data_IF_594608064086
#
_entry.id   IF_594608064086
#
_cell.length_a   1.000
_cell.length_b   1.000
_cell.length_c   1.000
_cell.angle_alpha   90.00
_cell.angle_beta   90.00
_cell.angle_gamma   90.00
#
_symmetry.space_group_name_H-M   'P 1'
#
loop_
_entity.id
_entity.type
_entity.pdbx_description
1 polymer ?
#
# COMPACT_ATOMS: atom_id res chain seq x y z
N UNK A 1 -10.53 -17.88 -9.06
CA UNK A 1 -11.42 -17.37 -7.93
C UNK A 1 -11.56 -16.06 -8.74
N UNK A 2 -13.02 -15.90 -8.97
CA UNK A 2 -13.41 -14.59 -9.50
C UNK A 2 -13.47 -13.60 -8.30
N UNK A 3 -12.62 -12.21 -8.72
CA UNK A 3 -12.56 -11.16 -7.62
C UNK A 3 -13.66 -10.66 -7.39
N UNK A 4 -13.54 -10.74 -5.80
CA UNK A 4 -15.02 -9.91 -5.62
C UNK A 4 -15.47 -8.21 -6.03
N UNK A 5 -16.83 -8.49 -6.66
CA UNK A 5 -16.99 -6.75 -7.34
C UNK A 5 -16.64 -5.65 -6.37
N UNK A 6 -15.83 -4.19 -6.56
CA UNK A 6 -16.23 -3.07 -5.84
C UNK A 6 -17.40 -3.11 -4.50
N UNK A 7 -18.24 -3.22 -5.11
CA UNK A 7 -19.38 -3.25 -4.56
C UNK A 7 -19.58 -4.32 -2.99
N UNK A 8 -19.38 -5.84 -3.25
CA UNK A 8 -18.99 -6.27 -2.37
C UNK A 8 -17.78 -6.13 -1.50
N UNK A 9 -16.62 -5.99 -1.80
CA UNK A 9 -15.69 -5.38 -1.17
C UNK A 9 -16.12 -4.50 -0.09
N UNK A 10 -16.85 -3.14 -0.85
CA UNK A 10 -16.88 -2.63 0.13
C UNK A 10 -17.73 -2.31 1.28
N UNK A 11 -18.77 -3.20 1.02
CA UNK A 11 -20.10 -3.61 2.30
C UNK A 11 -18.91 -4.70 3.31
N UNK A 12 -17.97 -5.11 3.10
CA UNK A 12 -17.37 -5.84 4.16
C UNK A 12 -16.24 -5.02 4.76
N UNK A 13 -16.39 -3.81 4.79
CA UNK A 13 -15.39 -2.84 5.34
C UNK A 13 -16.74 -2.36 6.41
N UNK A 14 -16.35 -2.63 8.07
CA UNK A 14 -16.55 -2.97 9.19
C UNK A 14 -15.49 -1.73 9.83
N UNK A 15 -16.20 -0.76 11.06
CA UNK A 15 -15.45 0.17 11.97
C UNK A 15 -14.85 -0.95 12.77
N UNK A 16 -14.54 -0.32 13.50
CA UNK A 16 -13.20 -1.12 14.39
C UNK A 16 -13.99 -0.96 15.55
N UNK A 17 -14.04 -2.31 16.15
CA UNK A 17 -15.17 -2.59 17.39
C UNK A 17 -14.35 -2.11 18.84
N UNK A 18 -15.35 -1.50 19.14
CA UNK A 18 -14.63 -0.42 19.99
C UNK A 18 -14.56 -1.04 21.32
N UNK A 19 -15.43 -2.35 21.50
CA UNK A 19 -15.28 -3.25 22.76
C UNK A 19 -13.60 -4.37 22.94
N UNK A 20 -13.08 -4.40 21.46
CA UNK A 20 -12.14 -5.02 21.51
C UNK A 20 -10.78 -3.98 21.84
N UNK A 21 -11.18 -2.40 21.54
CA UNK A 21 -9.86 -1.97 22.11
C UNK A 21 -10.35 -1.37 23.50
N UNK A 22 -11.38 -0.82 24.43
CA UNK A 22 -11.30 -0.80 25.74
C UNK A 22 -10.78 -2.76 26.49
N UNK A 23 -10.68 -3.34 25.98
CA UNK A 23 -10.61 -4.86 26.69
C UNK A 23 -9.14 -4.98 26.23
N UNK A 24 -8.25 -4.28 24.94
CA UNK A 24 -6.62 -4.34 25.16
C UNK A 24 -5.84 -3.23 26.16
N UNK A 25 -6.95 -1.95 26.21
CA UNK A 25 -6.76 -1.11 27.17
C UNK A 25 -6.41 -1.59 28.68
N UNK A 26 -7.48 -2.43 29.00
CA UNK A 26 -7.40 -2.58 30.39
C UNK A 26 -6.25 -3.97 30.24
N UNK A 27 -5.98 -4.91 29.47
CA UNK A 27 -4.91 -5.60 29.38
C UNK A 27 -3.69 -5.32 29.04
N UNK A 28 -3.37 -4.22 28.73
CA UNK A 28 -2.38 -2.87 29.19
C UNK A 28 -1.73 -2.55 30.47
N UNK A 29 -3.04 -2.39 30.88
CA UNK A 29 -2.80 -2.15 32.55
C UNK A 29 -2.36 -3.27 33.69
N UNK A 30 -2.40 -4.47 33.24
CA UNK A 30 -1.72 -5.81 33.70
C UNK A 30 -0.87 -6.04 33.31
N UNK A 31 0.17 -5.43 32.61
CA UNK A 31 1.34 -6.08 31.86
C UNK A 31 2.45 -5.26 32.84
N UNK A 32 3.82 -5.83 32.83
CA UNK A 32 5.16 -5.32 33.47
C UNK A 32 5.45 -4.55 33.07
N UNK A 33 4.89 -3.43 33.39
CA UNK A 33 4.82 -1.87 32.41
C UNK A 33 4.29 -0.71 33.43
N UNK A 34 4.70 -0.03 33.96
CA UNK A 34 4.03 1.41 34.71
C UNK A 34 3.06 1.94 33.22
N UNK A 35 1.62 1.97 33.50
CA UNK A 35 0.59 2.54 32.45
C UNK A 35 0.83 3.58 31.74
N UNK A 36 0.63 3.65 30.52
CA UNK A 36 0.92 4.12 29.30
C UNK A 36 2.56 4.79 29.67
N UNK A 37 3.49 4.11 29.96
CA UNK A 37 5.03 4.36 29.71
C UNK A 37 5.35 3.78 27.93
N UNK A 38 4.84 3.21 27.51
CA UNK A 38 4.99 2.86 26.04
C UNK A 38 4.15 3.97 25.37
N UNK A 39 3.40 4.87 25.92
CA UNK A 39 2.74 6.13 24.85
C UNK A 39 2.30 5.37 23.16
N UNK A 40 2.59 5.91 22.57
CA UNK A 40 2.12 5.10 21.10
C UNK A 40 1.87 3.59 20.88
N UNK A 41 3.09 2.65 21.12
CA UNK A 41 3.24 1.31 21.09
C UNK A 41 2.21 1.19 21.42
N UNK A 42 1.41 1.55 22.74
CA UNK A 42 0.15 0.82 23.11
C UNK A 42 -1.08 1.35 22.68
N UNK A 43 -1.28 2.47 22.02
CA UNK A 43 -2.49 2.58 20.86
C UNK A 43 -2.26 1.68 19.64
N UNK A 44 -1.26 1.33 19.41
CA UNK A 44 -0.87 0.96 18.00
C UNK A 44 -1.33 -0.51 18.21
N UNK A 45 -0.59 -1.33 19.14
CA UNK A 45 -1.14 -2.56 20.01
C UNK A 45 -2.57 -2.76 19.75
N UNK A 46 -2.95 -1.83 20.51
CA UNK A 46 -4.65 -1.63 20.94
C UNK A 46 -5.28 -2.03 19.83
N UNK A 47 -5.18 -0.83 18.61
CA UNK A 47 -5.56 -0.59 17.41
C UNK A 47 -5.47 -2.06 16.74
N UNK A 48 -4.19 -2.74 16.47
CA UNK A 48 -4.11 -4.14 16.35
C UNK A 48 -5.19 -5.14 16.39
N UNK A 49 -4.89 -5.27 18.00
CA UNK A 49 -5.86 -5.91 18.58
C UNK A 49 -7.28 -6.21 18.13
N UNK A 50 -8.27 -4.83 18.28
CA UNK A 50 -9.42 -4.47 17.61
C UNK A 50 -9.28 -4.71 16.21
N UNK A 51 -8.77 -4.78 15.10
CA UNK A 51 -8.47 -4.88 13.83
C UNK A 51 -9.01 -6.51 13.87
N UNK A 52 -7.47 -7.59 14.29
CA UNK A 52 -7.86 -8.38 14.41
C UNK A 52 -8.65 -9.10 15.28
N UNK A 53 -9.30 -8.35 15.99
CA UNK A 53 -10.02 -9.17 17.25
C UNK A 53 -9.63 -10.24 17.82
N UNK A 54 -8.32 -10.15 18.83
CA UNK A 54 -7.93 -11.14 19.71
C UNK A 54 -6.97 -9.73 20.25
N UNK A 55 -6.43 -10.05 21.51
CA UNK A 55 -6.00 -9.32 22.84
C UNK A 55 -4.16 -10.07 22.37
N UNK A 56 -4.01 -11.07 21.65
CA UNK A 56 -2.40 -11.42 20.66
C UNK A 56 -2.46 -11.36 19.40
N UNK A 57 -2.49 -10.00 19.10
CA UNK A 57 -2.63 -9.70 17.88
C UNK A 57 -1.03 -10.19 17.15
N UNK A 58 -1.10 -10.43 15.65
CA UNK A 58 0.44 -11.02 15.08
C UNK A 58 0.37 -10.12 13.91
N UNK A 59 1.95 -9.96 13.30
CA UNK A 59 1.43 -9.42 12.09
C UNK A 59 2.08 -10.57 11.04
N UNK A 60 1.43 -11.37 10.26
CA UNK A 60 1.64 -12.44 9.12
C UNK A 60 2.00 -11.74 7.87
N UNK A 61 3.64 -12.74 7.29
CA UNK A 61 3.07 -12.06 6.05
C UNK A 61 3.05 -10.14 5.37
N UNK A 62 4.08 -9.54 5.97
CA UNK A 62 3.42 -8.02 5.73
C UNK A 62 4.01 -7.86 4.22
N UNK A 63 3.61 -6.74 3.86
CA UNK A 63 4.01 -6.69 2.11
C UNK A 63 4.33 -4.68 1.82
N UNK A 64 4.34 -4.49 1.58
CA UNK A 64 4.67 -3.55 0.81
C UNK A 64 4.58 -3.80 -1.34
N UNK A 65 3.28 -2.77 -1.10
CA UNK A 65 3.05 -3.09 -2.45
C UNK A 65 2.98 -1.17 -3.01
N UNK A 66 3.62 -1.46 -4.37
CA UNK A 66 4.39 -0.02 -5.17
C UNK A 66 3.35 -0.10 -6.35
N UNK A 67 2.30 0.84 -6.54
CA UNK A 67 1.74 1.08 -7.53
C UNK A 67 2.01 1.77 -8.31
N UNK A 68 2.68 1.47 -9.71
CA UNK A 68 2.93 2.91 -10.44
C UNK A 68 2.26 2.59 -11.93
N UNK A 69 2.50 3.73 -12.23
CA UNK A 69 1.63 4.53 -13.30
C UNK A 69 2.30 6.01 -13.56
N UNK A 70 2.24 6.37 -14.84
CA UNK A 70 2.56 7.43 -15.68
C UNK A 70 0.96 8.59 -15.63
N UNK A 71 1.36 9.80 -16.00
CA UNK A 71 0.47 10.56 -16.02
C UNK A 71 0.12 11.57 -17.02
N UNK A 72 -0.96 11.75 -17.99
CA UNK A 72 -0.36 12.64 -19.12
C UNK A 72 -0.80 14.33 -18.63
N UNK A 73 -0.62 14.93 -17.35
CA UNK A 73 -0.28 15.93 -17.09
C UNK A 73 1.20 16.24 -16.91
N UNK A 74 1.86 15.12 -17.20
CA UNK A 74 2.99 15.66 -17.07
C UNK A 74 3.75 16.48 -18.66
N UNK A 75 2.83 16.45 -20.08
CA UNK A 75 3.17 16.91 -20.72
C UNK A 75 3.09 18.28 -20.70
N UNK A 76 2.49 18.86 -19.50
CA UNK A 76 1.98 20.49 -19.33
C UNK A 76 3.53 21.07 -18.28
N UNK A 77 4.91 20.24 -18.67
CA UNK A 77 6.23 20.16 -17.53
C UNK A 77 5.71 20.58 -16.34
N UNK A 78 5.13 19.90 -15.88
CA UNK A 78 4.36 20.00 -13.88
C UNK A 78 5.85 18.99 -13.41
N UNK A 79 6.71 18.72 -14.13
CA UNK A 79 7.44 17.82 -12.83
C UNK A 79 8.85 17.88 -13.46
N UNK A 80 9.76 17.66 -12.31
CA UNK A 80 11.02 18.32 -13.14
C UNK A 80 11.99 16.93 -13.67
N UNK A 81 11.02 15.84 -13.25
CA UNK A 81 11.84 14.32 -14.10
C UNK A 81 11.24 14.26 -15.87
N UNK A 82 11.38 13.84 -16.53
CA UNK A 82 11.24 12.95 -17.44
C UNK A 82 10.06 11.76 -17.62
N UNK A 83 8.97 11.55 -18.29
CA UNK A 83 8.42 10.97 -18.12
C UNK A 83 8.56 9.28 -17.83
N UNK A 84 9.73 9.04 -18.56
CA UNK A 84 10.28 8.24 -18.76
C UNK A 84 11.12 7.21 -17.45
N UNK A 85 11.33 8.34 -16.51
CA UNK A 85 11.92 7.77 -15.44
C UNK A 85 11.15 6.84 -14.43
N UNK A 86 9.52 7.15 -14.07
CA UNK A 86 9.19 5.87 -13.67
C UNK A 86 9.48 4.67 -14.43
N UNK A 87 9.41 4.53 -15.48
CA UNK A 87 9.89 3.11 -16.00
C UNK A 87 10.92 2.73 -15.18
N UNK A 88 11.83 3.77 -15.46
CA UNK A 88 13.38 3.11 -15.01
C UNK A 88 13.41 3.32 -13.30
N UNK A 89 12.68 3.72 -12.33
CA UNK A 89 12.41 3.51 -10.94
C UNK A 89 11.88 2.16 -10.84
N UNK A 90 10.65 1.70 -11.69
CA UNK A 90 10.65 0.36 -11.55
C UNK A 90 10.78 -0.49 -11.41
N UNK A 91 11.71 -0.32 -12.81
CA UNK A 91 13.26 -1.40 -13.18
C UNK A 91 14.28 -1.65 -12.19
N UNK A 92 14.35 -0.28 -10.98
CA UNK A 92 15.51 -0.21 -10.02
C UNK A 92 14.87 -0.73 -8.88
N UNK A 93 13.60 -0.84 -8.58
CA UNK A 93 12.32 -1.13 -7.61
C UNK A 93 12.47 -3.27 -7.63
N UNK A 94 12.49 -3.51 -8.83
CA UNK A 94 12.85 -5.03 -9.22
C UNK A 94 14.02 -5.09 -9.47
N UNK A 95 15.33 -4.85 -9.68
CA UNK A 95 16.57 -4.96 -9.15
C UNK A 95 17.03 -4.94 -7.63
N UNK A 96 16.14 -4.43 -6.66
CA UNK A 96 16.45 -4.13 -5.25
C UNK A 96 16.82 -2.99 -5.39
N UNK A 97 17.44 -1.82 -6.19
CA UNK A 97 18.24 -0.82 -5.68
C UNK A 97 18.04 0.53 -5.07
N UNK A 98 16.69 0.32 -4.82
CA UNK A 98 15.79 1.82 -4.55
C UNK A 98 15.82 1.75 -2.63
N UNK A 99 16.13 2.76 -2.23
CA UNK A 99 15.62 3.31 -0.70
C UNK A 99 14.88 2.26 -0.02
N UNK A 100 13.61 2.00 -1.10
CA UNK A 100 12.58 1.43 -0.12
C UNK A 100 12.94 -0.27 -0.21
N UNK A 101 13.53 -0.54 -1.15
CA UNK A 101 14.53 -1.67 -1.36
C UNK A 101 14.88 -2.17 -0.10
N UNK A 102 15.84 -1.15 0.37
CA UNK A 102 16.88 -1.38 1.54
C UNK A 102 16.09 -1.41 2.95
N UNK A 103 14.98 -0.42 2.89
CA UNK A 103 13.99 -0.86 3.97
C UNK A 103 13.84 -1.85 4.12
N UNK A 104 12.76 -2.37 3.10
CA UNK A 104 11.80 -3.74 2.95
C UNK A 104 13.11 -5.02 3.85
N UNK A 105 14.06 -5.17 3.00
CA UNK A 105 15.45 -5.78 3.50
C UNK A 105 15.91 -5.91 5.35
N UNK A 106 16.04 -4.89 5.79
CA UNK A 106 16.08 -4.15 6.75
C UNK A 106 15.15 -4.66 8.29
N UNK A 107 13.43 -4.82 7.21
CA UNK A 107 12.50 -4.97 8.20
C UNK A 107 11.76 -6.51 7.93
N UNK A 108 12.44 -7.25 6.96
CA UNK A 108 12.00 -8.95 6.49
C UNK A 108 10.69 -8.36 5.68
N UNK A 109 10.12 -7.31 5.36
CA UNK A 109 8.61 -7.23 4.35
C UNK A 109 9.10 -7.25 3.29
N UNK A 110 7.91 -8.24 2.31
CA UNK A 110 8.18 -8.48 0.90
C UNK A 110 7.66 -7.60 0.34
N UNK A 111 8.51 -6.75 -0.80
CA UNK A 111 8.07 -5.64 -1.75
C UNK A 111 7.74 -6.53 -3.04
N UNK A 112 6.11 -5.52 -3.59
CA UNK A 112 5.81 -6.36 -4.93
C UNK A 112 5.78 -5.06 -5.81
N UNK A 113 5.83 -4.93 -6.95
CA UNK A 113 5.42 -3.37 -7.74
C UNK A 113 4.27 -4.05 -8.38
N UNK A 114 3.69 -3.17 -8.88
CA UNK A 114 2.06 -3.49 -8.97
C UNK A 114 2.17 -2.29 -10.02
N UNK A 115 2.01 -2.44 -11.83
CA UNK A 115 1.84 -1.67 -13.19
C UNK A 115 0.50 -1.53 -13.09
N UNK A 116 0.45 -0.37 -12.84
CA UNK A 116 -1.42 0.01 -13.05
C UNK A 116 -1.67 0.92 -14.37
N UNK A 117 -0.39 1.22 -15.23
CA UNK A 117 -0.19 2.45 -15.56
C UNK A 117 0.84 2.97 -16.33
N UNK A 118 1.86 2.31 -16.60
CA UNK A 118 2.91 2.69 -17.11
C UNK A 118 2.70 3.15 -18.58
N UNK A 119 3.33 4.35 -19.00
CA UNK A 119 3.31 4.86 -20.19
C UNK A 119 4.61 3.81 -21.23
N UNK A 120 5.52 3.10 -20.76
CA UNK A 120 6.64 2.02 -21.12
C UNK A 120 6.33 0.60 -20.65
N UNK A 121 5.78 0.04 -21.43
CA UNK A 121 5.89 -1.59 -20.97
C UNK A 121 7.92 -1.74 -20.49
N UNK A 122 7.29 -2.89 -19.41
CA UNK A 122 8.71 -3.53 -18.53
C UNK A 122 8.52 -4.76 -18.48
N UNK A 123 9.77 -5.02 -18.76
CA UNK A 123 9.94 -6.91 -18.75
C UNK A 123 9.10 -7.32 -17.42
N UNK A 124 8.36 -8.74 -17.99
CA UNK A 124 7.89 -9.58 -16.54
C UNK A 124 8.64 -9.69 -15.87
N UNK A 125 8.67 -9.78 -14.09
CA UNK A 125 9.58 -10.54 -13.83
C UNK A 125 8.05 -11.35 -12.74
N UNK A 126 8.82 -12.10 -11.70
CA UNK A 126 8.14 -12.58 -10.89
C UNK A 126 7.07 -11.47 -9.19
N UNK A 127 7.95 -10.65 -9.15
CA UNK A 127 7.79 -9.19 -8.70
C UNK A 127 7.33 -8.51 -8.97
N UNK A 128 7.12 -8.43 -10.05
CA UNK A 128 5.84 -7.49 -10.89
C UNK A 128 4.69 -7.93 -11.43
N UNK A 129 3.71 -7.24 -10.53
CA UNK A 129 2.48 -7.64 -10.69
C UNK A 129 2.03 -6.80 -11.90
N UNK A 130 1.04 -7.40 -12.69
CA UNK A 130 0.65 -6.76 -14.55
C UNK A 130 -0.66 -6.38 -13.90
N UNK A 131 -1.55 -4.98 -13.92
CA UNK A 131 -2.66 -4.72 -13.65
C UNK A 131 -2.69 -3.42 -14.62
N UNK A 132 -2.44 -3.49 -15.86
CA UNK A 132 -2.26 -2.31 -16.34
C UNK A 132 -3.64 -1.78 -17.11
N UNK A 133 -3.76 -0.78 -16.97
CA UNK A 133 -4.80 -0.52 -17.68
C UNK A 133 -5.05 0.10 -18.55
N UNK A 134 -4.10 1.46 -18.78
CA UNK A 134 -3.77 2.15 -20.17
C UNK A 134 -2.69 2.69 -20.16
N UNK A 135 -1.56 3.53 -21.21
CA UNK A 135 -0.23 3.55 -20.96
C UNK A 135 -0.01 5.20 -20.84
N UNK A 136 -0.69 5.08 -19.44
CA UNK A 136 -0.41 6.37 -18.62
C UNK A 136 -2.13 7.07 -18.54
N UNK A 137 -1.95 7.91 -17.73
CA UNK A 137 -3.66 8.45 -17.81
C UNK A 137 -3.83 9.40 -18.85
N UNK A 138 -4.96 10.07 -19.32
CA UNK A 138 -4.65 11.12 -20.07
C UNK A 138 -5.06 12.32 -19.51
N UNK A 139 -4.28 13.42 -20.32
CA UNK A 139 -4.44 14.99 -19.54
C UNK A 139 -4.76 15.58 -19.09
N UNK A 140 -5.00 15.29 -18.24
CA UNK A 140 -6.41 16.24 -16.86
C UNK A 140 -6.82 17.84 -17.36
N UNK A 141 -5.86 18.29 -17.97
CA UNK A 141 -6.28 19.27 -18.46
C UNK A 141 -6.81 19.59 -19.26
N UNK A 142 -6.74 18.92 -20.50
CA UNK A 142 -7.96 18.95 -21.48
C UNK A 142 -9.03 17.75 -21.51
N UNK A 143 -8.70 16.95 -21.03
CA UNK A 143 -9.97 15.82 -20.74
C UNK A 143 -9.92 15.14 -19.45
N UNK A 144 -11.02 13.95 -18.93
CA UNK A 144 -10.69 12.94 -17.95
C UNK A 144 -9.78 11.79 -18.00
N UNK A 145 -8.77 12.08 -16.91
CA UNK A 145 -7.76 11.53 -16.63
C UNK A 145 -8.20 9.85 -17.36
N UNK A 146 -9.17 8.80 -16.78
CA UNK A 146 -9.60 7.77 -16.91
C UNK A 146 -11.35 7.85 -17.28
N UNK A 147 -11.93 6.55 -17.91
CA UNK A 147 -13.26 6.65 -17.80
C UNK A 147 -13.49 6.06 -16.08
N UNK A 148 -15.26 5.70 -16.20
CA UNK A 148 -15.89 5.43 -15.50
C UNK A 148 -15.19 4.13 -14.52
N UNK A 149 -15.26 3.41 -16.34
CA UNK A 149 -15.51 1.91 -15.98
C UNK A 149 -13.89 1.49 -15.66
N UNK A 150 -12.98 2.47 -15.87
CA UNK A 150 -11.28 2.04 -16.09
C UNK A 150 -10.95 2.40 -14.58
#
# INVERSE_FOLDING_TARGET
MLQPSFEAVLKRIQPVDADWIAQAEERQLHLTKPPGSLGRLEEIANRCAAIQRTLSPTVRSPRILIFAADHGVCEEGVSPYPQAVTAQMVANFLKGGAAINALARVTGIELQVVDVGLAQQIQETPELISRRIEDGTRNFCHEAAMSRDQ
#
